data_IF_088328104286
#
_entry.id   IF_088328104286
#
_cell.length_a   1.000
_cell.length_b   1.000
_cell.length_c   1.000
_cell.angle_alpha   90.00
_cell.angle_beta   90.00
_cell.angle_gamma   90.00
#
_symmetry.space_group_name_H-M   'P 1'
#
loop_
_entity.id
_entity.type
_entity.pdbx_description
1 polymer ?
#
# COMPACT_ATOMS: atom_id res chain seq x y z
N UNK A 1 -57.82 19.34 41.50
CA UNK A 1 -57.09 19.88 40.37
C UNK A 1 -56.06 19.26 39.93
N UNK A 2 -56.01 18.09 39.07
CA UNK A 2 -56.17 18.62 37.31
C UNK A 2 -54.63 19.33 37.33
N UNK A 3 -53.80 18.79 36.08
CA UNK A 3 -54.04 17.07 35.45
C UNK A 3 -52.24 17.40 34.98
N UNK A 4 -52.43 15.94 34.50
CA UNK A 4 -51.09 15.49 33.87
C UNK A 4 -50.58 16.02 32.35
N UNK A 5 -49.61 15.75 32.37
CA UNK A 5 -48.90 16.35 30.75
C UNK A 5 -48.32 15.13 29.98
N UNK A 6 -48.73 15.06 28.45
CA UNK A 6 -48.46 13.66 28.01
C UNK A 6 -47.82 14.62 27.16
N UNK A 7 -46.70 13.52 26.18
CA UNK A 7 -46.54 14.16 25.17
C UNK A 7 -46.69 14.90 23.94
N UNK A 8 -46.17 15.05 22.68
CA UNK A 8 -45.49 15.01 21.44
C UNK A 8 -44.72 15.29 20.88
N UNK A 9 -44.39 15.07 19.67
CA UNK A 9 -43.60 15.38 18.91
C UNK A 9 -43.13 15.68 17.55
N UNK A 10 -42.27 15.92 17.23
CA UNK A 10 -42.64 17.31 15.69
C UNK A 10 -41.17 17.09 14.76
N UNK A 11 -40.97 16.77 13.99
CA UNK A 11 -39.93 16.76 12.45
C UNK A 11 -38.93 18.20 12.60
N UNK A 12 -38.08 18.28 11.99
CA UNK A 12 -37.25 19.64 11.62
C UNK A 12 -37.76 19.94 9.96
N UNK A 13 -37.83 21.47 9.80
CA UNK A 13 -38.45 21.58 8.45
C UNK A 13 -37.22 22.51 7.89
N UNK A 14 -36.79 22.75 6.57
CA UNK A 14 -35.53 22.86 6.33
C UNK A 14 -35.60 24.43 6.21
N UNK A 15 -34.26 25.59 6.37
CA UNK A 15 -33.96 26.83 5.27
C UNK A 15 -32.52 26.96 5.50
N UNK A 16 -31.87 27.48 4.66
CA UNK A 16 -32.15 29.03 4.19
C UNK A 16 -32.42 29.00 2.53
N UNK A 17 -32.60 30.31 1.75
CA UNK A 17 -32.78 31.29 0.77
C UNK A 17 -31.07 31.29 -0.02
N UNK A 18 -31.50 30.67 -0.78
CA UNK A 18 -30.78 31.28 -2.19
C UNK A 18 -30.82 32.46 -2.66
N UNK A 19 -29.68 33.77 -2.93
CA UNK A 19 -29.91 34.20 -4.14
C UNK A 19 -28.71 35.31 -4.00
N UNK A 20 -28.02 35.75 -5.48
CA UNK A 20 -27.24 36.75 -5.79
C UNK A 20 -25.80 36.09 -6.08
N UNK A 21 -24.98 36.24 -7.10
CA UNK A 21 -25.80 36.70 -8.40
C UNK A 21 -24.13 37.17 -8.82
N UNK A 22 -23.83 36.73 -9.85
CA UNK A 22 -22.29 36.94 -10.29
C UNK A 22 -21.89 36.31 -12.04
N UNK A 23 -22.06 37.21 -12.44
CA UNK A 23 -21.85 36.71 -14.58
C UNK A 23 -20.19 36.13 -14.35
N UNK A 24 -20.14 35.37 -15.29
CA UNK A 24 -19.73 35.67 -17.02
C UNK A 24 -18.81 34.83 -17.31
N UNK A 25 -19.24 34.91 -19.09
CA UNK A 25 -19.20 33.85 -20.18
C UNK A 25 -17.55 34.07 -20.58
N UNK A 26 -17.32 32.66 -20.83
CA UNK A 26 -16.54 32.14 -21.82
C UNK A 26 -15.61 30.91 -21.66
N UNK A 27 -15.66 29.90 -22.93
CA UNK A 27 -14.90 29.02 -23.48
C UNK A 27 -15.07 27.46 -22.54
N UNK A 28 -16.06 26.65 -23.95
CA UNK A 28 -15.74 25.66 -24.12
C UNK A 28 -13.93 25.18 -23.77
N UNK A 29 -13.96 23.91 -22.57
CA UNK A 29 -12.58 22.92 -23.35
C UNK A 29 -13.45 21.73 -22.55
N UNK A 30 -13.16 20.94 -24.23
CA UNK A 30 -13.91 19.54 -23.62
C UNK A 30 -12.57 18.65 -22.79
N UNK A 31 -13.32 18.17 -21.54
CA UNK A 31 -12.54 17.13 -20.65
C UNK A 31 -12.85 16.01 -21.17
N UNK A 32 -11.71 15.35 -22.27
CA UNK A 32 -11.44 14.06 -22.44
C UNK A 32 -11.25 13.51 -21.77
N UNK A 33 -12.02 12.56 -20.45
CA UNK A 33 -12.03 11.16 -19.85
C UNK A 33 -11.47 10.77 -20.77
N UNK A 34 -10.22 9.88 -20.95
CA UNK A 34 -9.55 8.93 -21.16
C UNK A 34 -10.53 7.43 -21.08
N UNK A 35 -10.25 6.83 -21.73
CA UNK A 35 -10.63 5.23 -21.45
C UNK A 35 -9.32 4.85 -21.17
N UNK A 36 -9.28 3.93 -19.76
CA UNK A 36 -8.80 2.52 -20.26
C UNK A 36 -9.55 1.34 -19.95
N UNK A 37 -9.99 1.10 -20.56
CA UNK A 37 -10.78 -0.53 -20.42
C UNK A 37 -9.44 -1.85 -20.75
N UNK A 38 -9.31 -2.83 -20.34
CA UNK A 38 -8.52 -3.88 -20.55
C UNK A 38 -8.14 -4.99 -19.49
N UNK A 39 -9.01 -5.73 -19.12
CA UNK A 39 -9.46 -7.22 -18.78
C UNK A 39 -9.60 -7.95 -18.99
N UNK A 40 -8.31 -8.51 -20.14
CA UNK A 40 -8.74 -9.59 -20.72
C UNK A 40 -7.40 -9.96 -21.24
N UNK A 41 -6.51 -10.19 -20.04
CA UNK A 41 -5.13 -11.11 -20.17
C UNK A 41 -4.49 -10.49 -19.10
N UNK A 42 -5.15 -11.15 -17.74
CA UNK A 42 -4.44 -10.57 -16.68
C UNK A 42 -4.01 -10.84 -15.36
N UNK A 43 -3.34 -11.88 -15.59
CA UNK A 43 -2.45 -12.82 -14.54
C UNK A 43 -0.96 -11.97 -14.66
N UNK A 44 -0.29 -11.96 -15.51
CA UNK A 44 1.17 -11.81 -15.86
C UNK A 44 1.19 -10.40 -15.34
N UNK A 45 0.59 -9.37 -16.06
CA UNK A 45 0.61 -7.67 -16.19
C UNK A 45 0.24 -7.34 -14.46
N UNK A 46 -0.65 -7.67 -13.75
CA UNK A 46 -1.06 -7.68 -12.41
C UNK A 46 0.31 -7.89 -11.21
N UNK A 47 0.79 -9.03 -11.08
CA UNK A 47 2.00 -9.20 -10.94
C UNK A 47 2.86 -8.74 -11.08
N UNK A 48 3.45 -8.14 -12.29
CA UNK A 48 4.36 -7.55 -12.88
C UNK A 48 4.52 -6.05 -12.24
N UNK A 49 2.54 -5.22 -12.15
CA UNK A 49 2.51 -4.33 -11.60
C UNK A 49 2.66 -3.97 -10.13
N UNK A 50 2.20 -5.02 -9.42
CA UNK A 50 2.38 -5.13 -8.40
C UNK A 50 3.82 -5.51 -7.83
N UNK A 51 4.83 -6.25 -8.33
CA UNK A 51 6.54 -5.91 -8.31
C UNK A 51 6.84 -4.72 -8.27
N UNK A 52 6.27 -4.07 -9.10
CA UNK A 52 7.53 -2.76 -9.65
C UNK A 52 6.86 -2.08 -8.55
N UNK A 53 5.61 -2.02 -7.99
CA UNK A 53 4.78 -1.30 -6.81
C UNK A 53 5.85 -1.41 -5.73
N UNK A 54 6.10 -2.78 -5.38
CA UNK A 54 6.58 -2.88 -3.77
C UNK A 54 8.09 -2.94 -4.12
N UNK A 55 8.59 -2.87 -5.24
CA UNK A 55 10.27 -2.41 -5.37
C UNK A 55 10.29 -0.96 -5.34
N UNK A 56 9.69 -0.57 -5.92
CA UNK A 56 9.43 1.53 -5.72
C UNK A 56 9.61 1.30 -4.02
N UNK A 57 8.32 0.64 -3.68
CA UNK A 57 8.20 1.23 -2.03
C UNK A 57 9.70 0.91 -1.54
N UNK A 58 10.10 -0.05 -1.31
CA UNK A 58 11.19 -0.77 -1.37
C UNK A 58 12.38 0.36 -1.13
N UNK A 59 12.49 0.55 -2.61
CA UNK A 59 13.55 1.66 -2.70
C UNK A 59 13.21 3.23 -2.07
N UNK A 60 12.05 3.57 -1.93
CA UNK A 60 12.13 4.43 -0.97
C UNK A 60 11.78 4.43 0.11
N UNK A 61 11.89 3.69 1.04
CA UNK A 61 11.56 3.25 2.19
C UNK A 61 13.06 3.15 3.01
N UNK A 62 13.70 2.09 2.28
CA UNK A 62 15.16 2.34 2.19
C UNK A 62 16.40 3.66 2.43
N UNK A 63 16.06 4.36 1.10
CA UNK A 63 16.21 5.62 1.55
C UNK A 63 15.74 6.21 2.98
N UNK A 64 14.36 6.98 3.05
CA UNK A 64 13.55 7.22 4.51
C UNK A 64 14.73 6.78 5.50
N UNK A 65 14.82 5.64 5.59
CA UNK A 65 14.97 4.65 6.87
C UNK A 65 16.41 4.86 7.05
N UNK A 66 17.40 5.36 5.90
CA UNK A 66 18.34 5.31 5.92
C UNK A 66 19.15 3.93 6.42
N UNK A 67 18.21 2.72 5.40
CA UNK A 67 18.68 1.46 5.80
C UNK A 67 19.19 0.75 4.27
N UNK A 68 19.42 -0.52 4.35
CA UNK A 68 20.17 -1.11 3.11
C UNK A 68 19.84 -2.19 2.93
N UNK A 69 19.80 -2.70 1.55
CA UNK A 69 19.47 -3.75 1.38
C UNK A 69 20.64 -5.07 1.32
N UNK A 70 19.94 -6.04 1.53
CA UNK A 70 21.21 -7.59 2.06
C UNK A 70 22.55 -7.60 1.04
N UNK A 71 23.61 -7.76 1.35
CA UNK A 71 24.32 -7.71 0.03
C UNK A 71 24.19 -9.19 -1.11
N UNK A 72 23.65 -9.77 -0.80
CA UNK A 72 22.77 -11.08 -1.39
C UNK A 72 21.17 -10.44 -2.18
N UNK A 73 21.19 -10.19 -3.28
CA UNK A 73 19.77 -9.35 -3.71
C UNK A 73 19.25 -10.39 -4.55
N UNK A 74 19.63 -11.41 -3.90
CA UNK A 74 18.07 -12.71 -4.50
C UNK A 74 17.34 -12.53 -3.38
N UNK A 75 17.87 -12.76 -2.06
CA UNK A 75 17.03 -12.35 -1.08
C UNK A 75 15.89 -10.81 -1.03
N UNK A 76 16.96 -10.17 -1.18
CA UNK A 76 15.68 -8.86 -1.85
C UNK A 76 14.56 -9.04 -2.55
N UNK A 77 15.00 -9.65 -3.36
CA UNK A 77 14.34 -10.11 -5.33
C UNK A 77 13.31 -11.34 -4.06
N UNK A 78 13.36 -12.34 -3.40
CA UNK A 78 12.10 -13.10 -2.82
C UNK A 78 11.50 -12.35 -1.99
N UNK A 79 11.85 -11.44 -1.29
CA UNK A 79 10.96 -11.03 -0.41
C UNK A 79 10.26 -10.04 -1.14
N UNK A 80 10.55 -9.56 -1.84
CA UNK A 80 9.32 -8.25 -3.08
C UNK A 80 8.04 -8.45 -3.23
N UNK A 81 8.75 -10.13 -3.77
CA UNK A 81 7.89 -11.06 -4.46
C UNK A 81 6.76 -11.52 -3.16
N UNK A 82 7.00 -12.03 -2.74
CA UNK A 82 6.42 -12.40 -1.73
C UNK A 82 5.39 -11.32 -0.58
N UNK A 83 6.14 -10.07 -1.15
CA UNK A 83 5.25 -8.71 -0.43
C UNK A 83 4.00 -8.56 -1.49
N UNK A 84 4.45 -9.06 -2.92
CA UNK A 84 3.62 -8.63 -3.92
C UNK A 84 2.45 -9.46 -4.11
N UNK A 85 3.20 -10.78 -3.80
CA UNK A 85 2.05 -11.73 -3.59
C UNK A 85 0.96 -12.00 -2.63
N UNK A 86 1.27 -11.48 -1.25
CA UNK A 86 0.63 -11.57 -0.27
C UNK A 86 -0.30 -9.98 -0.46
N UNK A 87 0.19 -8.77 -1.26
CA UNK A 87 -0.96 -7.64 -1.58
C UNK A 87 -2.25 -8.16 -2.96
N UNK A 88 -0.90 -9.17 -3.30
CA UNK A 88 -2.27 -9.24 -4.36
C UNK A 88 -3.61 -10.20 -3.89
N UNK A 89 -3.12 -11.13 -3.17
CA UNK A 89 -4.09 -12.20 -2.65
C UNK A 89 -5.03 -11.28 -1.03
N UNK A 90 -4.56 -10.74 -0.75
CA UNK A 90 -4.98 -10.21 0.92
C UNK A 90 -4.93 -8.31 0.93
N UNK A 91 -4.61 -8.39 -0.73
CA UNK A 91 -5.14 -6.74 -0.73
C UNK A 91 -4.00 -5.69 0.00
N UNK A 92 -3.34 -6.48 1.44
CA UNK A 92 -1.97 -6.04 1.86
C UNK A 92 -0.77 -6.06 1.79
N UNK A 93 0.35 -6.42 2.44
CA UNK A 93 1.56 -6.79 1.45
C UNK A 93 2.19 -7.47 3.17
N UNK A 94 1.99 -8.40 3.86
CA UNK A 94 1.93 -9.07 4.87
C UNK A 94 3.39 -9.90 4.42
N UNK A 95 4.38 -9.58 5.76
CA UNK A 95 5.88 -9.96 5.77
C UNK A 95 5.83 -11.46 5.45
N UNK A 96 6.30 -12.11 4.44
CA UNK A 96 6.35 -13.60 3.92
C UNK A 96 7.18 -14.03 4.86
N UNK A 97 8.18 -13.67 5.68
CA UNK A 97 8.99 -14.54 6.42
C UNK A 97 8.47 -14.93 7.80
N UNK A 98 6.90 -14.75 7.63
CA UNK A 98 6.39 -15.76 9.10
C UNK A 98 4.52 -15.82 8.92
N UNK A 99 4.85 -17.50 9.47
CA UNK A 99 3.50 -18.10 9.34
C UNK A 99 2.36 -17.50 10.31
N UNK A 100 1.65 -17.54 9.55
CA UNK A 100 0.33 -17.13 10.26
C UNK A 100 -0.48 -18.39 10.25
N UNK A 101 -1.40 -18.30 11.25
CA UNK A 101 -3.01 -19.16 11.08
C UNK A 101 -4.28 -18.49 10.63
N UNK A 102 -4.04 -17.39 10.46
CA UNK A 102 -5.39 -16.85 9.64
C UNK A 102 -4.34 -15.55 9.13
N UNK A 103 -4.58 -15.62 7.77
CA UNK A 103 -3.43 -14.38 7.26
C UNK A 103 -4.58 -13.19 6.80
N UNK A 104 -6.19 -13.31 6.76
CA UNK A 104 -6.70 -12.67 6.25
C UNK A 104 -6.93 -11.72 7.84
N UNK A 105 -6.87 -12.02 8.86
CA UNK A 105 -7.50 -11.37 9.81
C UNK A 105 -6.43 -10.79 10.44
N UNK A 106 -4.66 -10.80 10.16
CA UNK A 106 -3.84 -10.45 10.54
C UNK A 106 -3.03 -9.02 9.45
N UNK A 107 -3.83 -9.55 7.93
CA UNK A 107 -3.76 -8.30 7.07
C UNK A 107 -4.19 -7.17 7.74
N UNK A 108 -6.02 -7.22 8.02
CA UNK A 108 -6.97 -6.61 9.00
C UNK A 108 -6.36 -5.77 9.84
N UNK A 109 -5.40 -6.45 10.62
CA UNK A 109 -4.74 -5.93 11.96
C UNK A 109 -3.86 -4.76 11.86
N UNK A 110 -3.19 -5.26 10.62
CA UNK A 110 -1.59 -4.60 9.90
C UNK A 110 -0.52 -4.22 11.08
N UNK A 111 -0.81 -5.52 11.65
CA UNK A 111 0.53 -5.25 12.73
C UNK A 111 1.98 -5.76 11.76
N UNK A 112 1.61 -6.88 10.81
CA UNK A 112 2.56 -7.27 10.15
C UNK A 112 2.69 -6.87 8.83
N UNK A 113 1.75 -5.79 8.21
CA UNK A 113 1.98 -5.42 7.06
C UNK A 113 2.94 -4.44 6.71
N UNK A 114 3.52 -4.71 5.98
CA UNK A 114 5.06 -3.84 5.70
C UNK A 114 5.01 -2.38 5.43
N UNK A 115 5.39 -1.64 5.99
CA UNK A 115 6.22 -1.47 7.15
C UNK A 115 5.97 -1.70 8.42
N UNK A 116 6.42 -3.24 8.87
CA UNK A 116 6.05 -3.42 10.06
C UNK A 116 6.09 -2.92 11.45
N UNK A 117 5.34 -3.19 12.70
CA UNK A 117 5.63 -2.69 13.60
C UNK A 117 7.17 -2.12 14.40
N UNK A 118 7.94 -3.35 14.53
CA UNK A 118 9.13 -3.27 14.66
C UNK A 118 9.87 -2.93 13.39
N UNK A 119 9.56 -2.45 12.44
CA UNK A 119 10.65 -1.97 11.40
C UNK A 119 10.45 -0.38 11.60
N UNK A 120 8.79 0.35 11.64
CA UNK A 120 8.96 1.49 12.30
C UNK A 120 9.49 2.03 13.29
N UNK A 121 9.30 1.24 14.42
CA UNK A 121 9.46 1.58 15.57
C UNK A 121 11.25 1.64 16.22
N UNK A 122 11.87 0.54 15.66
CA UNK A 122 13.04 0.14 15.93
C UNK A 122 13.99 -0.04 15.21
N UNK A 123 13.55 -0.19 13.44
CA UNK A 123 14.01 -0.84 12.17
C UNK A 123 14.81 -2.39 12.34
N UNK A 124 14.03 -3.13 12.95
CA UNK A 124 14.30 -4.31 12.88
C UNK A 124 13.37 -5.11 11.73
N UNK A 125 14.53 -5.61 10.76
CA UNK A 125 13.25 -6.23 9.63
C UNK A 125 14.14 -7.92 10.02
N UNK A 126 12.91 -8.20 10.54
CA UNK A 126 13.62 -9.93 9.99
C UNK A 126 13.34 -10.58 8.86
N UNK A 127 13.02 -10.09 7.42
CA UNK A 127 12.47 -10.46 6.23
C UNK A 127 14.06 -10.05 5.53
N UNK A 128 15.23 -9.43 6.41
CA UNK A 128 16.32 -8.95 6.08
C UNK A 128 16.44 -7.97 4.55
N UNK A 129 14.99 -7.43 4.37
CA UNK A 129 14.86 -6.51 3.14
C UNK A 129 14.76 -4.92 3.84
N UNK A 130 15.28 -4.40 5.14
CA UNK A 130 16.10 -3.64 5.31
C UNK A 130 17.15 -3.98 6.66
N UNK A 131 18.12 -3.47 6.39
CA UNK A 131 19.19 -3.91 7.42
C UNK A 131 20.02 -2.08 7.41
N UNK A 132 20.65 -2.60 8.59
CA UNK A 132 21.08 -0.99 9.48
C UNK A 132 22.68 -1.37 8.77
N UNK A 133 23.64 -0.18 8.59
CA UNK A 133 24.61 0.32 8.44
C UNK A 133 25.67 -0.98 8.88
N UNK A 134 25.10 -0.98 9.95
CA UNK A 134 26.00 -1.84 11.31
C UNK A 134 25.68 -3.34 11.05
N UNK A 135 25.38 -4.11 10.44
CA UNK A 135 24.74 -5.43 10.06
C UNK A 135 25.28 -5.95 9.34
N UNK A 136 25.99 -7.14 9.54
CA UNK A 136 27.54 -7.97 8.45
C UNK A 136 26.64 -8.18 7.50
N UNK A 137 25.65 -8.35 7.14
CA UNK A 137 24.90 -8.73 6.19
C UNK A 137 24.28 -7.10 5.03
N UNK A 138 24.43 -6.28 5.29
CA UNK A 138 24.09 -5.02 4.66
C UNK A 138 24.98 -4.52 3.25
N UNK A 139 24.38 -4.37 2.28
CA UNK A 139 25.25 -4.16 1.32
C UNK A 139 25.62 -2.61 1.29
N UNK A 140 25.51 -1.79 0.36
CA UNK A 140 25.75 -0.43 0.50
C UNK A 140 24.44 -0.19 -1.07
N UNK A 141 23.63 -1.18 -1.40
CA UNK A 141 22.94 -0.79 -2.58
C UNK A 141 21.76 -0.18 -1.62
N UNK A 142 20.81 0.22 -2.02
CA UNK A 142 19.38 0.87 -1.88
C UNK A 142 18.58 0.84 -3.35
N UNK A 143 18.74 0.51 -4.34
CA UNK A 143 18.09 0.32 -5.37
C UNK A 143 18.20 -0.94 -5.83
N UNK A 144 17.32 -1.44 -6.47
CA UNK A 144 17.37 -2.92 -6.99
C UNK A 144 16.20 -2.41 -8.42
N UNK A 145 17.14 -2.93 -9.75
CA UNK A 145 15.94 -2.96 -11.11
C UNK A 145 15.23 -4.23 -11.12
N UNK A 146 14.32 -3.61 -12.39
CA UNK A 146 13.22 -4.91 -12.19
C UNK A 146 13.55 -6.28 -12.98
N UNK A 147 14.95 -6.07 -13.72
CA UNK A 147 15.63 -7.70 -14.55
C UNK A 147 16.53 -8.56 -13.44
N UNK A 148 16.96 -7.12 -12.46
CA UNK A 148 17.45 -8.28 -10.64
C UNK A 148 16.84 -9.03 -10.36
N UNK A 149 15.48 -8.17 -9.86
CA UNK A 149 14.53 -9.24 -9.23
C UNK A 149 13.79 -10.51 -10.19
N UNK A 150 13.63 -10.11 -11.43
CA UNK A 150 12.76 -11.06 -12.35
C UNK A 150 14.15 -12.26 -12.65
N UNK A 151 15.47 -11.96 -12.68
CA UNK A 151 16.50 -12.95 -13.02
C UNK A 151 16.87 -13.90 -11.48
N UNK A 152 16.67 -13.60 -10.38
CA UNK A 152 16.57 -14.16 -9.14
C UNK A 152 15.45 -14.82 -8.79
N UNK A 153 14.13 -14.69 -9.32
CA UNK A 153 12.80 -15.42 -9.30
C UNK A 153 12.67 -16.28 -10.23
N UNK A 154 13.70 -16.04 -11.56
CA UNK A 154 13.25 -17.19 -12.13
C UNK A 154 14.36 -18.10 -11.94
N UNK A 155 15.21 -18.19 -10.77
CA UNK A 155 16.08 -19.07 -10.34
C UNK A 155 15.91 -20.30 -9.89
N UNK A 156 14.23 -19.79 -9.65
CA UNK A 156 13.71 -21.00 -8.32
C UNK A 156 12.00 -21.19 -8.80
#
# INVERSE_FOLDING_TARGET
>A
MSITSTAAAGTPVCRPSVSRGGRRSRCAVRAQAAGDGGAAADGASSEQKSLEIMRKFSEQYARRSSTFFCSDKSVTAVVIKGLADHKDQLGAPLCPCRHYDDKAAEAAQGFWNCPCVPMRERKECHCMLFLTPDNDFAGEDQAISLEEIKEATSKY
#
